data_IF_303307764463
#
_entry.id   IF_303307764463
#
_cell.length_a   1.000
_cell.length_b   1.000
_cell.length_c   1.000
_cell.angle_alpha   90.00
_cell.angle_beta   90.00
_cell.angle_gamma   90.00
#
_symmetry.space_group_name_H-M   'P 1'
#
loop_
_entity.id
_entity.type
_entity.pdbx_description
1 polymer ?
#
# COMPACT_ATOMS: atom_id res chain seq x y z
N UNK A 1 -10.52 4.58 0.51
CA UNK A 1 -9.85 4.21 1.62
C UNK A 1 -8.55 3.29 0.63
N UNK A 2 -7.46 3.37 0.58
CA UNK A 2 -7.04 3.05 -0.52
C UNK A 2 -5.16 2.86 -0.26
N UNK A 3 -4.96 1.34 -0.16
CA UNK A 3 -3.47 0.77 0.56
C UNK A 3 -2.37 1.11 -0.47
N UNK A 4 -2.97 0.82 -1.52
CA UNK A 4 -2.37 0.71 -3.12
C UNK A 4 -1.60 1.89 -3.22
N UNK A 5 -2.84 3.06 -2.75
CA UNK A 5 -1.69 4.43 -3.06
C UNK A 5 -0.83 5.22 -2.33
N UNK A 6 -1.51 4.75 -0.61
CA UNK A 6 -0.83 4.52 0.29
C UNK A 6 1.06 4.14 0.46
N UNK A 7 1.33 2.84 -0.27
CA UNK A 7 2.25 2.23 -0.57
C UNK A 7 3.20 2.80 -1.72
N UNK A 8 2.36 3.32 -3.22
CA UNK A 8 3.10 4.08 -3.83
C UNK A 8 3.66 5.31 -3.17
N UNK A 9 2.95 5.96 -3.14
CA UNK A 9 3.52 6.92 -1.97
C UNK A 9 4.66 7.35 -1.31
N UNK A 10 4.60 6.00 -0.35
CA UNK A 10 5.53 5.58 0.81
C UNK A 10 6.47 5.22 0.13
N UNK A 11 7.10 4.13 -0.82
CA UNK A 11 7.83 4.10 -1.92
C UNK A 11 8.64 4.85 -2.98
N UNK A 12 7.83 5.96 -3.17
CA UNK A 12 8.40 6.80 -4.06
C UNK A 12 9.24 7.79 -3.31
N UNK A 13 8.98 8.17 -1.67
CA UNK A 13 9.64 9.10 -1.22
C UNK A 13 10.85 8.19 -0.70
N UNK A 14 10.61 7.08 -0.27
CA UNK A 14 11.96 6.09 0.65
C UNK A 14 12.76 6.10 -1.20
N UNK A 15 12.70 6.47 -2.08
CA UNK A 15 13.32 6.39 -3.65
C UNK A 15 13.67 8.14 -4.26
N UNK A 16 13.15 8.90 -3.70
CA UNK A 16 13.34 10.37 -4.01
C UNK A 16 14.32 10.60 -3.30
N UNK A 17 15.89 10.69 -4.32
CA UNK A 17 16.81 11.34 -3.77
C UNK A 17 16.84 12.86 -4.56
N UNK A 18 16.18 13.60 -4.44
CA UNK A 18 15.83 15.23 -5.02
C UNK A 18 15.33 15.45 -6.40
N UNK A 19 15.02 14.11 -6.53
CA UNK A 19 14.10 14.78 -8.28
C UNK A 19 12.88 13.82 -8.17
N UNK A 20 11.72 13.55 -8.81
CA UNK A 20 10.47 12.35 -9.12
C UNK A 20 11.05 11.81 -10.13
N UNK A 21 11.03 10.08 -9.08
CA UNK A 21 11.56 8.98 -9.68
C UNK A 21 11.15 8.49 -11.14
N UNK A 22 11.73 7.24 -11.95
CA UNK A 22 10.88 6.74 -12.97
C UNK A 22 10.47 5.80 -12.07
N UNK A 23 8.94 5.29 -12.48
CA UNK A 23 8.27 4.25 -11.44
C UNK A 23 8.13 3.20 -11.53
N UNK A 24 8.88 2.56 -12.80
CA UNK A 24 9.06 1.18 -12.95
C UNK A 24 9.41 0.05 -12.04
N UNK A 25 10.06 0.32 -11.48
CA UNK A 25 10.63 -0.06 -10.11
C UNK A 25 9.60 -0.51 -9.10
N UNK A 26 8.85 0.63 -8.65
CA UNK A 26 7.66 0.83 -7.79
C UNK A 26 6.50 0.33 -8.05
N UNK A 27 6.38 0.54 -9.31
CA UNK A 27 4.91 -0.22 -9.84
C UNK A 27 5.56 -1.72 -10.36
N UNK A 28 6.70 -1.89 -10.59
CA UNK A 28 6.46 -3.58 -10.87
C UNK A 28 6.86 -4.07 -9.33
N UNK A 29 7.05 -3.93 -8.23
CA UNK A 29 7.48 -4.18 -6.97
C UNK A 29 6.12 -4.36 -6.44
N UNK A 30 5.33 -3.63 -6.62
CA UNK A 30 3.85 -3.18 -6.16
C UNK A 30 2.83 -4.67 -6.80
N UNK A 31 3.35 -4.53 -7.93
CA UNK A 31 2.34 -5.39 -9.04
C UNK A 31 2.97 -6.52 -8.40
N UNK A 32 4.47 -6.93 -8.23
CA UNK A 32 4.84 -8.35 -8.13
C UNK A 32 3.72 -8.44 -6.88
N UNK A 33 4.14 -7.89 -5.66
CA UNK A 33 3.32 -8.07 -4.23
C UNK A 33 1.76 -8.67 -4.20
N UNK A 34 1.37 -7.64 -5.05
CA UNK A 34 -0.29 -8.45 -5.22
C UNK A 34 -0.38 -9.43 -6.11
N UNK A 35 -0.14 -9.51 -6.83
CA UNK A 35 0.12 -10.93 -7.81
C UNK A 35 0.38 -12.42 -6.66
N UNK A 36 1.34 -11.79 -5.92
CA UNK A 36 1.87 -12.68 -5.13
C UNK A 36 0.75 -12.96 -3.78
N UNK A 37 0.17 -12.05 -3.66
CA UNK A 37 -0.76 -12.28 -2.12
C UNK A 37 -1.97 -12.75 -2.82
N UNK A 38 -2.41 -12.98 -4.03
CA UNK A 38 -3.64 -13.25 -4.81
C UNK A 38 -3.59 -14.76 -5.34
N UNK A 39 -1.54 -15.00 -5.39
CA UNK A 39 -1.46 -16.52 -5.78
C UNK A 39 -1.74 -17.48 -4.58
N UNK A 40 -0.94 -17.02 -3.30
CA UNK A 40 -0.83 -17.31 -2.38
C UNK A 40 -2.35 -17.91 -1.28
N UNK A 41 -2.94 -16.66 -1.66
CA UNK A 41 -4.14 -16.90 -1.13
C UNK A 41 -4.93 -18.14 -1.92
N UNK A 42 -4.86 -18.30 -3.16
CA UNK A 42 -5.04 -19.90 -3.91
C UNK A 42 -4.91 -20.97 -3.95
N UNK A 43 -3.47 -20.48 -3.53
CA UNK A 43 -2.79 -22.02 -3.20
C UNK A 43 -2.83 -22.08 -1.91
N UNK A 44 -2.32 -21.73 -0.89
CA UNK A 44 -2.39 -21.64 0.60
C UNK A 44 -3.61 -22.13 1.13
N UNK A 45 -4.77 -21.56 0.59
CA UNK A 45 -6.31 -21.26 1.30
C UNK A 45 -6.17 -20.81 2.97
N UNK A 46 -6.18 -21.80 3.25
CA UNK A 46 -6.59 -21.72 5.15
C UNK A 46 -5.52 -21.74 5.87
N UNK A 47 -3.92 -21.35 4.82
CA UNK A 47 -2.79 -21.20 5.49
C UNK A 47 -2.49 -19.99 5.31
N UNK A 48 -2.95 -19.14 4.49
CA UNK A 48 -2.93 -17.90 4.35
C UNK A 48 -4.36 -16.73 4.53
N UNK A 49 -3.54 -15.72 5.59
CA UNK A 49 -4.37 -14.71 6.49
C UNK A 49 -4.00 -13.67 5.42
N UNK A 50 -5.01 -12.60 5.07
CA UNK A 50 -4.89 -11.92 4.88
C UNK A 50 -5.79 -10.59 5.17
N UNK A 51 -5.08 -9.51 5.69
CA UNK A 51 -5.42 -8.65 6.71
C UNK A 51 -5.44 -7.06 6.08
N UNK A 52 -6.26 -6.37 6.17
CA UNK A 52 -6.12 -4.78 5.31
C UNK A 52 -5.40 -4.54 6.68
N UNK A 53 -4.88 -3.20 6.63
CA UNK A 53 -4.06 -2.07 7.51
C UNK A 53 -4.61 -1.94 8.26
N UNK A 54 -6.30 -1.08 7.81
CA UNK A 54 -7.16 -0.11 7.76
C UNK A 54 -7.89 -1.08 9.04
N UNK A 55 -7.85 -1.81 9.26
CA UNK A 55 -8.65 -2.98 9.90
C UNK A 55 -7.84 -2.75 11.67
N UNK A 56 -7.43 -3.39 11.79
CA UNK A 56 -6.03 -3.39 12.55
C UNK A 56 -5.84 -1.62 13.61
N UNK A 57 -6.33 -0.55 12.71
CA UNK A 57 -6.75 0.56 13.46
C UNK A 57 -8.18 0.56 13.53
N UNK A 58 -8.85 0.61 12.74
CA UNK A 58 -10.47 0.77 13.24
C UNK A 58 -11.35 -0.17 14.02
N UNK A 59 -10.89 -1.40 14.02
CA UNK A 59 -11.33 -2.76 14.77
C UNK A 59 -9.94 -3.56 15.20
N UNK A 60 -9.50 -3.34 16.05
CA UNK A 60 -7.87 -4.09 16.62
C UNK A 60 -8.44 -5.26 17.60
N UNK A 61 -9.53 -5.17 18.01
CA UNK A 61 -9.69 -6.34 19.00
C UNK A 61 -10.22 -6.89 18.09
N UNK A 62 -11.23 -7.14 17.40
CA UNK A 62 -11.40 -8.58 16.25
C UNK A 62 -10.30 -8.51 15.41
N UNK A 63 -9.66 -7.31 14.90
CA UNK A 63 -8.41 -8.15 13.91
C UNK A 63 -7.42 -8.54 14.62
N UNK A 64 -7.16 -8.76 16.25
CA UNK A 64 -6.35 -9.45 16.83
C UNK A 64 -6.83 -10.52 17.09
N UNK A 65 -8.08 -10.64 17.32
CA UNK A 65 -9.15 -12.37 17.45
C UNK A 65 -8.90 -12.90 16.78
N UNK A 66 -9.28 -12.65 15.18
CA UNK A 66 -9.14 -12.68 13.87
C UNK A 66 -7.17 -13.85 13.54
N UNK A 67 -6.61 -12.79 13.98
CA UNK A 67 -5.33 -13.51 13.81
C UNK A 67 -4.79 -14.91 14.39
N UNK A 68 -5.42 -14.41 16.00
CA UNK A 68 -5.38 -15.34 17.24
C UNK A 68 -6.12 -16.91 16.86
N UNK A 69 -7.05 -16.51 16.50
CA UNK A 69 -8.12 -17.73 15.78
C UNK A 69 -7.63 -18.74 14.61
N UNK A 70 -6.75 -17.83 13.72
CA UNK A 70 -6.15 -18.16 12.39
C UNK A 70 -4.84 -18.86 12.97
N UNK A 71 -4.00 -18.09 14.00
CA UNK A 71 -2.66 -18.93 14.30
C UNK A 71 -3.09 -20.01 15.47
N UNK A 72 -3.89 -20.23 15.76
CA UNK A 72 -4.46 -21.47 17.41
C UNK A 72 -3.90 -20.50 18.14
N UNK A 73 -3.84 -19.73 18.83
CA UNK A 73 -3.94 -18.91 19.98
C UNK A 73 -4.51 -19.16 20.61
N UNK A 74 -4.43 -18.67 21.97
CA UNK A 74 -5.41 -18.67 23.05
C UNK A 74 -5.62 -17.17 23.14
N UNK A 75 -6.91 -16.66 22.92
CA UNK A 75 -7.67 -14.71 23.68
C UNK A 75 -6.28 -14.65 24.86
N UNK A 76 -5.72 -13.72 24.88
CA UNK A 76 -5.30 -12.87 26.30
C UNK A 76 -5.57 -11.55 25.65
N UNK A 77 -5.78 -10.94 26.84
CA UNK A 77 -6.28 -9.44 26.71
C UNK A 77 -4.33 -8.51 26.98
N UNK A 78 -3.27 -9.23 26.76
CA UNK A 78 -2.23 -8.65 26.57
C UNK A 78 -1.77 -8.53 24.99
N UNK A 79 -2.33 -9.51 24.89
CA UNK A 79 -2.39 -9.16 23.08
C UNK A 79 -2.55 -7.78 22.33
N UNK A 80 -3.87 -7.15 23.29
CA UNK A 80 -4.14 -5.90 22.66
C UNK A 80 -3.34 -4.79 23.11
N UNK A 81 -2.01 -5.02 23.62
CA UNK A 81 -1.01 -4.28 24.30
C UNK A 81 0.17 -4.50 23.65
N UNK A 82 0.41 -3.13 22.81
CA UNK A 82 2.02 -3.53 22.35
C UNK A 82 2.90 -3.47 23.11
N UNK A 83 3.62 -4.67 23.35
CA UNK A 83 4.80 -4.29 24.29
C UNK A 83 6.22 -4.83 23.28
N UNK A 84 7.49 -4.66 23.68
CA UNK A 84 8.67 -5.24 23.61
C UNK A 84 9.21 -5.64 24.54
N UNK A 85 9.73 -6.80 25.20
CA UNK A 85 10.50 -7.50 26.30
C UNK A 85 9.63 -7.04 27.56
N UNK A 86 8.08 -7.24 27.27
CA UNK A 86 7.31 -7.16 28.17
C UNK A 86 6.93 -5.58 28.66
N UNK A 87 8.07 -4.61 28.21
CA UNK A 87 7.79 -3.17 28.42
C UNK A 87 6.65 -2.87 27.70
N UNK A 88 5.42 -2.21 27.75
CA UNK A 88 4.82 -1.10 26.64
C UNK A 88 5.85 -0.12 25.77
N UNK A 89 5.49 -1.00 24.43
CA UNK A 89 6.29 -0.32 23.04
C UNK A 89 5.32 0.76 22.70
N UNK A 90 6.21 2.09 22.97
CA UNK A 90 5.19 3.54 22.74
C UNK A 90 5.65 3.67 20.70
N UNK A 91 5.88 3.12 20.51
CA UNK A 91 6.38 3.22 19.12
C UNK A 91 7.24 3.31 17.50
N UNK A 92 7.12 3.32 16.85
CA UNK A 92 8.55 3.12 15.47
C UNK A 92 8.99 4.03 15.89
N UNK A 93 10.33 4.01 15.30
CA UNK A 93 11.92 4.43 15.65
C UNK A 93 11.77 5.68 14.55
N UNK A 94 10.87 5.49 13.25
CA UNK A 94 11.04 6.24 12.51
C UNK A 94 10.71 7.87 12.82
N UNK A 95 9.64 8.00 13.37
CA UNK A 95 9.25 9.41 13.88
C UNK A 95 9.65 9.29 15.46
N UNK A 96 10.46 10.56 16.10
CA UNK A 96 10.67 11.02 17.25
C UNK A 96 9.52 11.14 18.16
N UNK A 97 8.47 10.65 17.92
CA UNK A 97 7.16 10.39 18.54
C UNK A 97 6.71 9.32 18.91
N UNK A 98 6.75 9.43 20.57
CA UNK A 98 5.70 8.76 21.32
C UNK A 98 4.59 8.44 20.81
N UNK A 99 4.10 7.74 20.70
CA UNK A 99 2.66 6.82 20.23
C UNK A 99 1.98 6.25 21.62
N UNK A 100 1.03 6.82 22.01
CA UNK A 100 0.43 6.74 23.37
C UNK A 100 -0.44 5.10 23.11
N UNK A 101 -1.48 5.34 21.61
CA UNK A 101 -2.08 4.35 21.00
C UNK A 101 -1.78 4.30 19.49
N UNK A 102 -2.48 3.38 19.22
CA UNK A 102 -2.91 2.81 17.65
C UNK A 102 -3.23 4.55 16.63
N UNK A 103 -2.81 4.75 16.26
CA UNK A 103 -2.86 6.13 15.11
C UNK A 103 -3.45 6.30 14.03
N UNK A 104 -5.19 6.19 13.70
CA UNK A 104 -5.20 6.64 12.64
C UNK A 104 -4.37 8.14 11.53
N UNK A 105 -3.98 8.76 12.64
CA UNK A 105 -3.85 10.42 12.19
C UNK A 105 -2.63 10.05 10.77
N UNK A 106 -2.33 8.94 10.43
CA UNK A 106 -1.22 8.97 9.06
C UNK A 106 -2.02 7.97 8.36
N UNK A 107 -3.15 7.71 8.30
CA UNK A 107 -4.05 6.89 7.21
C UNK A 107 -4.31 8.08 6.10
N UNK A 108 -4.03 9.07 6.13
CA UNK A 108 -4.71 10.24 4.66
C UNK A 108 -4.12 11.17 4.84
N UNK A 109 -2.57 10.98 5.21
CA UNK A 109 -1.47 11.96 4.55
C UNK A 109 -1.16 11.88 3.01
N UNK A 110 -1.19 10.47 2.85
CA UNK A 110 -0.41 10.40 1.47
C UNK A 110 -1.48 10.83 0.44
N UNK A 111 -2.90 11.26 0.67
CA UNK A 111 -3.74 11.72 -0.41
C UNK A 111 -3.61 13.23 -0.97
N UNK A 112 -2.76 14.26 -0.02
CA UNK A 112 -2.43 14.96 -0.66
C UNK A 112 -0.55 15.29 -1.13
N UNK A 113 -0.12 13.91 -1.05
CA UNK A 113 1.12 14.08 -2.07
C UNK A 113 1.38 13.03 -3.13
N UNK A 114 0.12 12.37 -3.31
CA UNK A 114 -0.28 11.31 -4.38
C UNK A 114 -0.25 12.02 -5.95
N UNK A 115 0.46 11.89 -6.96
CA UNK A 115 0.17 12.76 -8.24
C UNK A 115 -0.83 11.91 -9.25
N UNK A 116 -1.24 12.77 -10.21
CA UNK A 116 -2.50 12.03 -11.17
C UNK A 116 -1.65 10.68 -12.09
N UNK A 117 -0.24 11.30 -12.32
CA UNK A 117 0.10 9.97 -12.86
C UNK A 117 0.33 8.75 -12.44
N UNK A 118 0.35 8.64 -10.99
CA UNK A 118 0.50 7.59 -9.92
C UNK A 118 -1.18 6.62 -9.90
N UNK A 119 -2.21 7.65 -9.29
CA UNK A 119 -3.48 7.00 -9.62
C UNK A 119 -3.89 6.82 -10.44
N UNK A 120 -3.52 7.23 -12.10
CA UNK A 120 -3.66 7.02 -13.19
C UNK A 120 -3.14 5.38 -13.59
N UNK A 121 -1.80 5.26 -12.95
CA UNK A 121 -0.85 3.68 -12.68
C UNK A 121 -1.62 2.83 -11.99
N UNK A 122 -1.87 3.17 -10.92
CA UNK A 122 -2.63 1.80 -10.33
C UNK A 122 -4.04 1.59 -10.45
N UNK A 123 -5.20 3.01 -10.98
CA UNK A 123 -6.83 2.53 -11.09
C UNK A 123 -6.44 1.16 -12.69
N UNK A 124 -5.25 1.72 -13.88
CA UNK A 124 -4.91 0.81 -14.73
C UNK A 124 -4.56 -0.38 -14.79
N UNK A 125 -3.63 -0.37 -13.38
CA UNK A 125 -2.40 -1.49 -13.09
C UNK A 125 -3.31 -2.46 -12.18
N UNK A 126 -3.95 -2.24 -11.57
CA UNK A 126 -3.92 -3.38 -9.98
C UNK A 126 -5.84 -3.02 -10.29
N UNK A 127 -6.56 -3.12 -11.53
CA UNK A 127 -8.14 -3.12 -11.33
C UNK A 127 -8.53 -4.25 -10.30
N UNK A 128 -7.79 -5.71 -10.53
CA UNK A 128 -8.17 -6.67 -9.72
C UNK A 128 -7.40 -6.46 -8.29
N UNK A 129 -6.69 -5.93 -7.39
CA UNK A 129 -6.99 -5.94 -6.12
C UNK A 129 -7.91 -4.65 -5.42
N UNK A 130 -8.24 -3.72 -6.62
CA UNK A 130 -8.77 -2.74 -5.81
C UNK A 130 -10.43 -3.03 -6.35
N UNK A 131 -10.82 -3.86 -6.91
CA UNK A 131 -11.97 -4.36 -7.12
C UNK A 131 -12.51 -5.30 -5.59
N UNK A 132 -11.24 -6.38 -5.64
CA UNK A 132 -11.38 -7.60 -4.74
C UNK A 132 -11.52 -7.31 -3.27
N UNK A 133 -10.67 -5.96 -3.00
CA UNK A 133 -10.52 -5.48 -1.47
C UNK A 133 -11.67 -4.03 -1.50
N UNK A 134 -12.67 -3.79 -2.68
CA UNK A 134 -13.42 -2.96 -2.37
C UNK A 134 -13.03 -1.43 -2.05
N UNK A 135 -11.76 -1.33 -2.66
CA UNK A 135 -10.62 0.15 -2.82
C UNK A 135 -11.40 0.92 -3.68
N UNK A 136 -11.28 2.12 -3.33
CA UNK A 136 -12.10 3.37 -4.47
C UNK A 136 -11.06 3.68 -5.45
N UNK A 137 -11.84 3.63 -6.98
CA UNK A 137 -10.72 4.09 -7.65
C UNK A 137 -10.60 5.71 -7.43
N UNK A 138 -9.30 6.34 -7.53
CA UNK A 138 -9.50 7.91 -7.44
C UNK A 138 -9.59 8.82 -8.64
N UNK A 139 -10.38 9.48 -8.72
CA UNK A 139 -9.88 10.69 -9.95
C UNK A 139 -8.76 10.78 -10.53
N UNK A 140 -8.53 11.01 -11.64
CA UNK A 140 -7.31 11.72 -12.24
C UNK A 140 -7.64 13.01 -13.23
N UNK A 141 -7.17 14.10 -12.51
CA UNK A 141 -7.44 15.39 -13.16
C UNK A 141 -6.55 15.53 -14.52
N UNK A 142 -5.36 14.88 -14.82
CA UNK A 142 -4.76 14.70 -16.21
C UNK A 142 -3.28 14.00 -15.66
N UNK A 143 -2.99 12.72 -16.66
CA UNK A 143 -1.68 12.36 -16.51
C UNK A 143 -0.76 12.86 -16.94
N UNK A 144 -1.21 13.97 -17.96
CA UNK A 144 -0.14 14.41 -18.72
C UNK A 144 0.53 15.71 -17.92
N UNK A 145 -0.10 16.20 -16.96
CA UNK A 145 0.40 17.27 -15.99
C UNK A 145 1.82 16.63 -15.35
N UNK A 146 2.80 17.70 -15.76
CA UNK A 146 4.22 17.35 -15.33
C UNK A 146 4.35 17.62 -13.95
N UNK A 147 4.85 16.46 -12.97
CA UNK A 147 5.15 16.60 -11.37
C UNK A 147 6.11 17.68 -11.30
N UNK A 148 6.18 18.26 -9.52
CA UNK A 148 7.06 18.92 -9.51
C UNK A 148 8.52 18.12 -9.07
N UNK A 149 9.88 18.49 -9.62
CA UNK A 149 10.93 18.12 -9.95
C UNK A 149 11.12 16.68 -10.89
N UNK A 150 10.28 16.68 -11.14
CA UNK A 150 10.12 15.69 -12.84
C UNK A 150 11.16 16.36 -13.93
N UNK A 151 12.23 15.63 -14.23
CA UNK A 151 13.19 15.99 -15.46
C UNK A 151 12.45 15.39 -16.51
N UNK A 152 12.80 15.73 -17.35
CA UNK A 152 12.21 15.75 -18.78
C UNK A 152 11.86 14.18 -19.31
N UNK A 153 13.49 13.49 -19.59
CA UNK A 153 13.42 12.59 -19.42
C UNK A 153 12.92 11.02 -18.86
N UNK A 154 12.85 11.61 -17.33
CA UNK A 154 11.65 10.57 -17.01
C UNK A 154 10.10 10.96 -17.14
N UNK A 155 9.80 11.99 -17.17
CA UNK A 155 8.69 12.78 -18.05
C UNK A 155 8.10 11.99 -19.35
N UNK A 156 8.81 11.19 -20.12
CA UNK A 156 8.47 10.43 -20.94
C UNK A 156 8.53 9.33 -20.86
N UNK A 157 9.63 9.34 -20.30
CA UNK A 157 9.23 7.75 -19.70
C UNK A 157 8.26 7.09 -18.91
N UNK A 158 8.33 8.17 -17.71
CA UNK A 158 7.00 7.67 -17.17
C UNK A 158 5.51 7.82 -18.24
N UNK A 159 5.42 8.49 -18.99
CA UNK A 159 4.21 8.41 -19.50
C UNK A 159 4.18 7.06 -20.76
N UNK A 160 5.15 7.08 -21.42
CA UNK A 160 5.73 6.25 -22.50
C UNK A 160 5.41 4.31 -21.81
N UNK A 161 5.53 4.24 -20.38
CA UNK A 161 5.51 3.11 -19.10
C UNK A 161 3.75 3.21 -19.02
N UNK A 162 3.06 3.86 -18.88
CA UNK A 162 2.12 3.61 -18.60
C UNK A 162 1.07 2.97 -20.00
N UNK A 163 1.71 3.63 -20.80
CA UNK A 163 1.18 2.66 -22.65
C UNK A 163 1.26 1.58 -22.59
N UNK A 164 2.72 1.31 -22.79
CA UNK A 164 3.46 -0.27 -23.06
C UNK A 164 2.53 -1.08 -21.72
N UNK A 165 2.85 -0.99 -20.32
CA UNK A 165 2.33 -2.17 -19.47
C UNK A 165 1.27 -2.07 -19.90
N UNK A 166 0.38 -0.96 -20.13
CA UNK A 166 -1.17 -1.66 -19.94
C UNK A 166 -1.74 -2.44 -21.42
N UNK A 167 -0.92 -2.21 -22.38
CA UNK A 167 -0.91 -3.22 -23.28
C UNK A 167 -0.86 -4.74 -23.00
N UNK A 168 1.07 -4.80 -22.73
CA UNK A 168 1.23 -5.89 -22.07
C UNK A 168 0.45 -6.71 -20.87
N UNK A 169 0.15 -6.03 -20.53
CA UNK A 169 -0.91 -6.57 -18.93
C UNK A 169 -1.87 -6.84 -19.63
N UNK A 170 -2.96 -6.84 -20.92
CA UNK A 170 -3.94 -7.43 -21.44
C UNK A 170 -4.05 -8.07 -22.38
N UNK A 171 -2.64 -8.47 -23.24
CA UNK A 171 -2.12 -9.43 -23.74
C UNK A 171 -2.11 -10.65 -22.66
N UNK A 172 -1.51 -10.42 -21.52
CA UNK A 172 -1.25 -11.72 -20.60
C UNK A 172 -2.83 -11.93 -19.91
N UNK A 173 -3.69 -11.95 -20.36
CA UNK A 173 -5.18 -12.26 -19.07
C UNK A 173 -6.02 -13.06 -20.46
#
# INVERSE_FOLDING_TARGET
>A
MCTHHKNLVSLRRFKNKGSYPFLNKIIHSLYNSFYYLEKNQQLLQNNYLVIKYEYILTDPKDTIKRIARFSNLSMDNNLLVSTSLDEPWSGNSTTNQKFESVSAKQINNWKGEIQNIEITMINKLFPFTLKKYEYEYLESQSPYKKVSDERFKVYIKNRLYRYLRGLAMWLLR
#
